data_IF_045188878385
#
_entry.id   IF_045188878385
#
_cell.length_a   1.000
_cell.length_b   1.000
_cell.length_c   1.000
_cell.angle_alpha   90.00
_cell.angle_beta   90.00
_cell.angle_gamma   90.00
#
_symmetry.space_group_name_H-M   'P 1'
#
loop_
_entity.id
_entity.type
_entity.pdbx_description
1 polymer ?
#
# COMPACT_ATOMS: atom_id res chain seq x y z
N UNK A 1 -6.30 24.30 20.18
CA UNK A 1 -4.79 24.13 20.19
C UNK A 1 -5.01 22.18 20.33
N UNK A 2 -5.25 21.95 19.22
CA UNK A 2 -5.28 20.57 18.63
C UNK A 2 -3.88 20.30 18.42
N UNK A 3 -2.84 19.35 18.76
CA UNK A 3 -1.75 19.39 18.79
C UNK A 3 -1.33 18.26 17.58
N UNK A 4 -0.48 19.24 16.45
CA UNK A 4 -0.77 18.85 14.82
C UNK A 4 0.66 18.07 14.94
N UNK A 5 1.65 17.19 16.20
CA UNK A 5 2.38 16.72 16.32
C UNK A 5 2.94 15.41 16.40
N UNK A 6 2.27 14.41 15.59
CA UNK A 6 2.69 13.02 15.33
C UNK A 6 3.60 12.79 14.03
N UNK A 7 2.45 13.24 13.06
CA UNK A 7 3.03 12.60 11.71
C UNK A 7 4.30 13.49 11.14
N UNK A 8 4.98 14.25 11.72
CA UNK A 8 6.41 15.39 11.19
C UNK A 8 7.13 14.98 12.42
N UNK A 9 7.25 14.29 13.12
CA UNK A 9 8.04 13.63 14.01
C UNK A 9 8.26 12.11 13.33
N UNK A 10 7.79 11.61 12.84
CA UNK A 10 8.28 10.37 11.97
C UNK A 10 8.65 10.55 10.52
N UNK A 11 8.31 10.92 9.97
CA UNK A 11 9.31 11.99 8.50
C UNK A 11 10.43 12.09 9.14
N UNK A 12 10.93 13.33 10.29
CA UNK A 12 12.27 13.03 10.94
C UNK A 12 13.20 12.00 10.84
N UNK A 13 12.82 11.35 11.22
CA UNK A 13 12.98 9.38 11.43
C UNK A 13 12.92 8.75 10.35
N UNK A 14 12.61 8.57 9.52
CA UNK A 14 12.68 8.30 8.12
C UNK A 14 13.89 8.47 7.46
N UNK A 15 14.22 9.81 7.55
CA UNK A 15 15.05 10.13 6.60
C UNK A 15 16.98 9.89 7.84
N UNK A 16 16.80 9.81 8.73
CA UNK A 16 17.89 9.61 9.79
C UNK A 16 19.42 9.04 9.20
N UNK A 17 19.25 8.02 8.55
CA UNK A 17 20.18 7.34 7.57
C UNK A 17 20.63 8.12 6.84
N UNK A 18 20.17 8.76 5.88
CA UNK A 18 20.81 9.76 4.61
C UNK A 18 21.03 10.83 5.50
N UNK A 19 20.99 11.43 6.61
CA UNK A 19 21.29 12.60 7.37
C UNK A 19 22.79 12.39 8.02
N UNK A 20 22.88 10.91 8.56
CA UNK A 20 24.00 10.15 9.10
C UNK A 20 25.17 9.79 7.88
N UNK A 21 24.56 9.39 6.83
CA UNK A 21 25.44 9.35 5.34
C UNK A 21 26.06 10.51 5.34
N UNK A 22 25.42 11.83 5.00
CA UNK A 22 25.32 13.10 4.44
C UNK A 22 27.11 13.80 5.58
N UNK A 23 26.78 13.37 7.28
CA UNK A 23 27.86 13.97 7.94
C UNK A 23 28.63 13.11 7.65
N UNK A 24 29.17 12.11 7.59
CA UNK A 24 30.12 11.11 7.46
C UNK A 24 30.99 11.43 6.00
N UNK A 25 30.01 11.88 5.03
CA UNK A 25 30.58 12.07 3.75
C UNK A 25 31.17 13.75 3.89
N UNK A 26 30.21 14.77 4.49
CA UNK A 26 31.40 15.83 5.00
C UNK A 26 32.10 15.50 5.98
N UNK A 27 32.53 14.74 6.68
CA UNK A 27 33.59 14.50 7.60
C UNK A 27 34.82 14.25 6.75
N UNK A 28 34.62 13.25 5.74
CA UNK A 28 35.54 13.02 4.55
C UNK A 28 36.14 14.08 4.10
N UNK A 29 35.76 15.52 4.29
CA UNK A 29 36.51 16.96 3.64
C UNK A 29 37.88 17.33 4.94
N UNK A 30 38.13 16.34 5.72
CA UNK A 30 39.04 16.19 6.96
C UNK A 30 39.77 15.15 6.21
N UNK A 31 39.84 14.38 5.09
CA UNK A 31 40.65 13.61 4.47
C UNK A 31 40.01 12.39 4.97
N UNK A 32 40.69 10.84 4.67
CA UNK A 32 40.21 9.51 5.17
C UNK A 32 40.65 8.88 6.57
N UNK A 33 41.39 9.62 6.91
CA UNK A 33 41.69 9.15 8.44
C UNK A 33 40.49 9.74 9.65
N UNK A 34 39.81 11.53 8.72
CA UNK A 34 38.63 12.12 9.34
C UNK A 34 37.34 10.89 9.79
N UNK A 35 36.98 10.59 7.93
CA UNK A 35 35.86 9.73 7.44
C UNK A 35 36.06 8.43 8.66
N UNK A 36 37.32 7.72 8.40
CA UNK A 36 37.39 6.26 9.08
C UNK A 36 36.81 6.51 10.08
N UNK A 37 37.40 7.60 11.29
CA UNK A 37 36.75 8.09 12.92
C UNK A 37 35.59 8.15 12.84
N UNK A 38 35.24 8.76 12.10
CA UNK A 38 33.51 9.04 12.11
C UNK A 38 32.73 7.56 11.79
N UNK A 39 33.41 6.81 10.89
CA UNK A 39 32.58 5.80 10.93
C UNK A 39 32.80 4.73 12.27
N UNK A 40 34.14 4.72 13.04
CA UNK A 40 34.18 4.11 13.84
C UNK A 40 33.32 4.74 15.11
N UNK A 41 33.23 6.08 15.23
CA UNK A 41 32.03 6.97 16.46
C UNK A 41 30.57 6.16 16.22
N UNK A 42 30.31 6.39 14.55
CA UNK A 42 28.78 5.80 14.56
C UNK A 42 28.91 4.02 15.03
N UNK A 43 29.82 3.32 14.46
CA UNK A 43 30.02 1.85 15.33
C UNK A 43 29.59 2.00 16.42
N UNK A 44 30.83 2.57 16.76
CA UNK A 44 30.41 2.38 18.73
C UNK A 44 29.34 2.74 19.54
N UNK A 45 28.83 3.40 18.85
CA UNK A 45 27.33 4.16 19.39
C UNK A 45 26.04 3.16 19.02
N UNK A 46 26.32 2.62 17.76
CA UNK A 46 25.56 1.85 17.65
C UNK A 46 25.25 0.30 18.51
N UNK A 47 26.66 -0.34 18.89
CA UNK A 47 27.00 -1.10 19.27
C UNK A 47 26.76 -0.93 20.39
N UNK A 48 26.77 0.40 21.31
CA UNK A 48 26.52 0.65 22.89
C UNK A 48 25.20 0.79 22.60
N UNK A 49 24.32 1.30 22.20
CA UNK A 49 22.54 1.27 21.91
C UNK A 49 22.08 0.01 21.95
N UNK A 50 23.22 -0.84 20.89
CA UNK A 50 22.01 -2.52 20.38
C UNK A 50 22.61 -3.40 21.75
N UNK A 51 23.61 -3.31 22.60
CA UNK A 51 23.30 -3.33 23.55
C UNK A 51 22.67 -3.38 24.94
N UNK A 52 22.18 -1.89 25.00
CA UNK A 52 21.28 -1.74 25.92
C UNK A 52 19.81 -2.10 25.85
N UNK A 53 19.32 -1.72 24.39
CA UNK A 53 18.69 -2.35 23.98
C UNK A 53 17.89 -3.79 23.81
N UNK A 54 18.92 -4.52 23.79
CA UNK A 54 18.96 -5.99 23.91
C UNK A 54 18.79 -6.19 25.63
N UNK A 55 19.02 -5.32 26.69
CA UNK A 55 19.18 -5.99 27.82
C UNK A 55 17.86 -5.41 28.02
N UNK A 56 17.46 -4.82 27.48
CA UNK A 56 15.71 -3.88 27.67
C UNK A 56 14.96 -4.93 27.40
N UNK A 57 14.82 -5.80 26.36
CA UNK A 57 14.19 -6.75 25.61
C UNK A 57 14.20 -7.67 26.35
N UNK A 58 15.33 -8.17 26.67
CA UNK A 58 15.49 -9.43 27.95
C UNK A 58 14.52 -8.91 29.42
N UNK A 59 14.64 -7.71 29.34
CA UNK A 59 13.43 -7.63 30.71
C UNK A 59 12.00 -7.61 30.39
N UNK A 60 11.65 -7.56 29.47
CA UNK A 60 10.56 -7.27 29.27
C UNK A 60 9.67 -8.84 29.27
N UNK A 61 8.33 -9.14 28.92
CA UNK A 61 7.73 -10.24 28.83
C UNK A 61 7.04 -10.09 27.37
N UNK A 62 6.95 -11.57 26.68
CA UNK A 62 6.40 -11.90 25.10
C UNK A 62 5.52 -10.91 25.00
N UNK A 63 4.47 -10.38 25.78
CA UNK A 63 3.20 -9.58 25.47
C UNK A 63 4.01 -7.87 25.30
N UNK A 64 4.64 -7.61 25.82
CA UNK A 64 5.24 -6.33 25.55
C UNK A 64 6.23 -6.29 24.67
N UNK A 65 7.24 -7.42 24.25
CA UNK A 65 8.05 -7.06 22.79
C UNK A 65 6.81 -7.61 22.10
N UNK A 66 5.87 -8.16 21.58
CA UNK A 66 4.98 -8.07 20.59
C UNK A 66 4.40 -6.93 20.43
N UNK A 67 3.63 -6.17 21.70
CA UNK A 67 3.73 -4.38 21.53
C UNK A 67 4.87 -3.89 20.87
N UNK A 68 6.04 -3.92 21.17
CA UNK A 68 7.16 -3.20 20.73
C UNK A 68 7.12 -3.50 18.83
N UNK A 69 7.13 -4.84 18.99
CA UNK A 69 7.47 -4.74 17.47
C UNK A 69 5.79 -4.64 16.82
N UNK A 70 4.94 -3.87 16.90
CA UNK A 70 3.69 -3.73 16.18
C UNK A 70 3.70 -2.26 16.73
N UNK A 71 4.81 -1.69 16.73
CA UNK A 71 4.87 -0.09 16.31
C UNK A 71 6.11 0.11 15.11
N UNK A 72 5.84 0.66 14.30
CA UNK A 72 6.26 0.74 12.97
C UNK A 72 7.85 1.11 13.13
N UNK A 73 8.31 2.26 13.91
CA UNK A 73 9.75 2.97 14.14
C UNK A 73 10.68 1.98 15.29
N UNK A 74 9.89 1.35 16.20
CA UNK A 74 10.65 0.87 17.35
C UNK A 74 10.72 -1.28 16.22
N UNK A 75 9.96 -1.46 15.90
CA UNK A 75 10.23 -2.77 14.98
C UNK A 75 11.16 -2.42 13.94
N UNK A 76 11.50 -1.19 13.47
CA UNK A 76 12.45 -1.07 12.63
C UNK A 76 14.14 -0.57 12.91
N UNK A 77 13.87 -0.51 14.61
CA UNK A 77 15.41 -0.30 15.38
C UNK A 77 15.79 -2.15 15.94
N UNK A 78 14.58 -2.50 16.28
CA UNK A 78 14.28 -4.13 16.49
C UNK A 78 15.03 -5.08 15.97
N UNK A 79 14.95 -4.43 14.32
CA UNK A 79 15.20 -5.60 13.42
C UNK A 79 16.69 -5.08 12.79
N UNK A 80 17.16 -4.01 13.11
CA UNK A 80 18.49 -3.34 12.68
C UNK A 80 19.35 -3.72 14.06
N UNK A 81 19.12 -3.64 15.33
CA UNK A 81 19.83 -5.01 16.13
C UNK A 81 19.43 -6.27 16.09
N UNK A 82 18.87 -6.85 15.61
CA UNK A 82 18.63 -8.61 15.40
C UNK A 82 17.94 -8.69 16.37
N UNK A 83 16.83 -7.84 17.10
CA UNK A 83 16.30 -7.96 18.26
C UNK A 83 14.60 -8.32 18.01
N UNK A 84 14.47 -8.22 16.71
CA UNK A 84 12.96 -8.72 16.37
C UNK A 84 12.59 -9.90 16.44
N UNK A 85 11.21 -10.47 17.01
CA UNK A 85 10.71 -11.85 17.42
C UNK A 85 10.70 -12.71 16.59
N UNK A 86 10.00 -11.92 15.84
CA UNK A 86 9.75 -12.59 14.22
C UNK A 86 11.04 -12.77 13.31
N UNK A 87 11.47 -13.92 12.64
CA UNK A 87 12.66 -14.12 11.98
C UNK A 87 12.33 -13.36 10.48
N UNK A 88 13.19 -12.87 9.44
CA UNK A 88 12.67 -12.68 8.21
C UNK A 88 11.59 -13.13 7.37
N UNK A 89 11.68 -14.60 7.50
CA UNK A 89 10.41 -15.16 6.78
C UNK A 89 9.07 -14.80 7.42
N UNK A 90 9.00 -15.17 8.00
CA UNK A 90 7.91 -14.51 9.37
C UNK A 90 6.91 -13.75 8.69
N UNK A 91 7.99 -12.58 9.21
CA UNK A 91 7.64 -11.05 8.91
C UNK A 91 7.51 -10.81 7.82
N UNK A 92 7.95 -11.61 6.49
CA UNK A 92 7.46 -10.99 5.01
C UNK A 92 6.33 -11.72 4.59
N UNK A 93 5.86 -13.02 5.31
CA UNK A 93 4.77 -14.23 5.58
C UNK A 93 3.16 -12.65 5.98
N UNK A 94 4.03 -12.06 6.91
CA UNK A 94 2.74 -11.58 7.88
C UNK A 94 2.17 -10.12 6.89
N UNK A 95 3.89 -9.66 6.06
CA UNK A 95 3.39 -8.49 4.98
C UNK A 95 2.35 -9.08 3.97
N UNK A 96 2.71 -10.39 2.55
CA UNK A 96 1.95 -10.99 2.17
C UNK A 96 0.53 -11.14 2.73
N UNK A 97 0.08 -11.62 3.98
CA UNK A 97 -0.90 -11.60 4.08
C UNK A 97 -2.30 -10.18 4.23
N UNK A 98 -1.37 -9.14 4.94
CA UNK A 98 -1.69 -7.94 5.23
C UNK A 98 -2.38 -7.62 3.67
N UNK A 99 -1.73 -7.53 2.45
CA UNK A 99 -2.40 -7.13 1.06
C UNK A 99 -3.04 -8.46 0.77
N UNK A 100 -3.06 -9.88 1.16
CA UNK A 100 -3.92 -10.34 0.41
C UNK A 100 -5.44 -10.21 -0.10
N UNK A 101 -6.06 -9.62 1.39
CA UNK A 101 -7.41 -9.36 1.01
C UNK A 101 -7.30 -8.07 -0.35
N UNK A 102 -6.38 -7.40 -0.48
CA UNK A 102 -6.45 -6.51 -1.88
C UNK A 102 -5.98 -7.05 -3.05
N UNK A 103 -5.57 -8.08 -2.65
CA UNK A 103 -4.65 -8.75 -4.39
C UNK A 103 -5.87 -9.83 -5.06
N UNK A 104 -6.56 -10.29 -3.92
CA UNK A 104 -7.64 -11.37 -4.37
C UNK A 104 -8.89 -10.31 -4.54
N UNK A 105 -9.22 -8.96 -4.19
CA UNK A 105 -10.12 -8.81 -4.96
C UNK A 105 -9.99 -8.17 -6.28
N UNK A 106 -8.52 -8.58 -6.82
CA UNK A 106 -8.63 -8.11 -8.01
C UNK A 106 -8.12 -9.45 -8.65
N UNK A 107 -8.62 -10.26 -8.22
CA UNK A 107 -8.37 -11.64 -8.91
C UNK A 107 -6.90 -12.46 -9.12
N UNK A 108 -6.22 -11.92 -8.09
CA UNK A 108 -4.74 -12.28 -7.64
C UNK A 108 -4.13 -12.51 -6.63
N UNK A 109 -3.02 -13.11 -6.14
CA UNK A 109 -2.46 -13.98 -4.61
C UNK A 109 -1.04 -13.88 -5.27
N UNK A 110 -0.06 -14.06 -4.18
CA UNK A 110 1.33 -14.20 -3.96
C UNK A 110 1.67 -14.87 -2.97
N UNK A 111 2.41 -15.72 -3.35
CA UNK A 111 3.38 -16.73 -2.31
C UNK A 111 4.96 -16.30 -1.79
N UNK A 112 5.10 -16.52 -0.96
CA UNK A 112 6.59 -16.99 -0.38
C UNK A 112 7.42 -18.35 -1.29
N UNK A 113 8.45 -17.50 -1.97
CA UNK A 113 9.26 -19.14 -2.53
C UNK A 113 10.26 -19.71 -1.65
N UNK A 114 10.83 -17.95 -1.45
CA UNK A 114 11.96 -18.18 -0.53
C UNK A 114 12.60 -17.05 0.04
N UNK A 115 13.90 -17.02 0.53
CA UNK A 115 14.50 -15.69 1.16
C UNK A 115 15.85 -16.37 1.42
N UNK A 116 16.75 -15.71 0.70
CA UNK A 116 17.49 -16.17 0.14
C UNK A 116 19.16 -14.58 -0.03
N UNK A 117 20.04 -14.75 0.64
CA UNK A 117 20.93 -13.60 0.53
C UNK A 117 20.13 -12.00 0.54
N UNK A 118 19.19 -11.91 1.18
CA UNK A 118 18.87 -10.34 1.59
C UNK A 118 17.61 -10.63 -0.36
N UNK A 119 17.40 -11.38 -0.50
CA UNK A 119 16.70 -11.20 -1.89
C UNK A 119 15.43 -12.18 -1.33
N UNK A 120 14.29 -11.39 -1.57
CA UNK A 120 12.89 -12.14 -1.20
C UNK A 120 12.20 -12.60 -2.58
N UNK A 121 12.09 -13.96 -2.75
CA UNK A 121 11.47 -14.14 -4.04
C UNK A 121 9.94 -14.49 -3.77
N UNK A 122 9.27 -14.02 -5.06
CA UNK A 122 7.84 -13.94 -4.80
C UNK A 122 7.29 -14.80 -5.95
N UNK A 123 5.81 -15.63 -6.15
CA UNK A 123 5.30 -16.11 -6.58
C UNK A 123 3.75 -15.73 -6.87
N UNK A 124 3.78 -14.41 -7.81
CA UNK A 124 2.43 -13.98 -7.90
C UNK A 124 1.95 -15.19 -8.75
N UNK A 125 0.48 -14.95 -8.86
CA UNK A 125 -0.37 -15.54 -9.29
C UNK A 125 -1.98 -15.03 -9.95
N UNK A 126 -3.07 -15.30 -10.64
CA UNK A 126 -4.03 -14.76 -11.16
C UNK A 126 -3.88 -13.74 -12.19
N UNK A 127 -4.70 -12.25 -11.87
CA UNK A 127 -4.53 -11.41 -12.54
C UNK A 127 -3.33 -10.67 -12.28
N UNK A 128 -2.61 -10.96 -11.55
CA UNK A 128 -1.33 -10.40 -11.25
C UNK A 128 -0.01 -10.91 -12.55
N UNK A 129 -0.78 -11.68 -13.09
CA UNK A 129 0.00 -11.85 -14.13
C UNK A 129 -0.18 -11.43 -15.27
N UNK A 130 -1.10 -11.48 -15.87
CA UNK A 130 -2.28 -10.91 -16.94
C UNK A 130 -1.85 -9.73 -17.92
N UNK A 131 -1.70 -9.06 -16.76
CA UNK A 131 -2.05 -6.89 -17.15
C UNK A 131 -0.71 -6.34 -17.02
N UNK A 132 -0.56 -5.83 -17.77
CA UNK A 132 0.87 -4.95 -17.38
C UNK A 132 0.38 -3.93 -16.36
N UNK A 133 -0.43 -2.80 -16.49
CA UNK A 133 -1.19 -1.98 -15.62
C UNK A 133 -1.39 -2.45 -14.43
N UNK A 134 -2.54 -3.98 -14.44
CA UNK A 134 -2.54 -4.42 -12.75
C UNK A 134 -1.66 -4.80 -12.30
N UNK A 135 -0.39 -5.61 -13.12
CA UNK A 135 0.54 -6.41 -12.55
C UNK A 135 1.66 -5.22 -11.72
N UNK A 136 1.79 -4.08 -12.26
CA UNK A 136 2.54 -3.07 -11.58
C UNK A 136 1.99 -2.45 -10.29
N UNK A 137 0.95 -2.11 -10.32
CA UNK A 137 0.18 -1.34 -8.65
C UNK A 137 -0.17 -3.01 -8.17
N UNK A 138 -0.55 -4.29 -8.10
CA UNK A 138 -0.05 -4.83 -7.19
C UNK A 138 1.78 -5.27 -6.86
N UNK A 139 2.47 -5.53 -7.49
CA UNK A 139 3.70 -5.46 -7.42
C UNK A 139 4.31 -4.13 -6.51
N UNK A 140 3.80 -3.16 -6.59
CA UNK A 140 3.99 -2.19 -5.42
C UNK A 140 3.46 -2.04 -4.55
N UNK A 141 2.48 -2.45 -4.27
CA UNK A 141 1.50 -2.94 -3.20
C UNK A 141 2.31 -4.20 -2.35
N UNK A 142 2.68 -5.22 -2.53
CA UNK A 142 3.33 -6.11 -2.02
C UNK A 142 4.58 -5.76 -1.86
N UNK A 143 5.35 -4.84 -2.85
CA UNK A 143 6.78 -4.26 -2.07
C UNK A 143 6.88 -3.37 -1.32
N UNK A 144 5.65 -2.43 -0.89
CA UNK A 144 5.74 -1.56 0.10
C UNK A 144 5.50 -2.27 1.28
N UNK A 145 4.60 -3.23 1.12
CA UNK A 145 4.15 -3.94 2.61
C UNK A 145 5.52 -4.79 3.11
N UNK A 146 6.36 -5.50 2.12
CA UNK A 146 7.05 -6.23 2.48
C UNK A 146 8.70 -5.48 2.49
N UNK A 147 8.95 -4.40 2.17
CA UNK A 147 9.86 -3.10 2.54
C UNK A 147 9.18 -2.67 4.19
N UNK A 148 8.42 -2.06 4.36
CA UNK A 148 7.99 -1.87 5.47
C UNK A 148 8.13 -2.71 6.61
N UNK A 149 7.62 -4.06 6.23
CA UNK A 149 8.03 -5.36 7.72
C UNK A 149 9.56 -5.78 7.79
N UNK A 150 10.04 -6.07 6.56
CA UNK A 150 11.74 -6.36 6.01
C UNK A 150 12.34 -5.19 5.18
N UNK A 151 12.69 -3.97 6.32
CA UNK A 151 13.56 -3.02 5.71
C UNK A 151 15.25 -3.76 5.36
N UNK A 152 15.78 -4.67 6.26
CA UNK A 152 16.96 -4.95 5.84
C UNK A 152 17.11 -5.85 4.32
N UNK A 153 15.99 -6.08 3.68
CA UNK A 153 16.40 -6.88 2.28
C UNK A 153 16.71 -5.88 1.29
N UNK A 154 17.44 -6.68 0.46
CA UNK A 154 18.17 -5.38 -0.56
C UNK A 154 16.38 -5.46 -1.92
N UNK A 155 16.57 -6.75 -2.63
CA UNK A 155 15.39 -6.54 -3.62
C UNK A 155 14.64 -7.82 -3.19
N UNK A 156 13.51 -7.77 -3.84
CA UNK A 156 12.67 -8.23 -4.14
C UNK A 156 12.36 -8.86 -5.47
N UNK A 157 12.27 -10.63 -5.87
CA UNK A 157 12.28 -10.89 -7.55
C UNK A 157 11.05 -12.16 -7.40
N UNK A 158 10.02 -11.57 -8.30
CA UNK A 158 8.93 -12.37 -8.91
C UNK A 158 9.77 -13.31 -9.24
N UNK A 159 9.13 -14.85 -9.68
CA UNK A 159 9.16 -15.69 -10.13
C UNK A 159 8.35 -16.44 -10.95
N UNK A 160 8.18 -16.21 -12.58
CA UNK A 160 6.95 -17.19 -12.93
C UNK A 160 6.83 -18.65 -12.36
N UNK A 161 5.68 -18.66 -12.31
CA UNK A 161 5.37 -20.69 -11.33
C UNK A 161 5.69 -21.19 -12.76
N UNK A 162 6.49 -22.34 -12.05
CA UNK A 162 6.94 -23.44 -13.06
C UNK A 162 5.73 -24.05 -12.99
N UNK A 163 5.10 -24.34 -13.81
CA UNK A 163 4.03 -25.17 -14.37
C UNK A 163 4.20 -26.53 -15.01
N UNK A 164 5.00 -27.45 -13.78
CA UNK A 164 5.01 -28.78 -13.80
C UNK A 164 3.50 -29.39 -14.55
N UNK A 165 2.87 -29.41 -15.46
CA UNK A 165 1.36 -29.68 -15.82
C UNK A 165 1.76 -30.24 -17.41
N UNK A 166 2.08 -30.94 -18.43
CA UNK A 166 1.86 -30.63 -19.82
C UNK A 166 0.20 -30.87 -20.18
N UNK A 167 -0.40 -29.92 -20.32
CA UNK A 167 -1.73 -30.31 -20.81
C UNK A 167 -1.80 -29.05 -22.18
N UNK A 168 -1.65 -28.96 -23.46
CA UNK A 168 -2.09 -27.79 -23.99
C UNK A 168 -3.60 -28.02 -24.50
N UNK A 169 -4.27 -27.22 -23.49
CA UNK A 169 -5.59 -27.59 -23.55
C UNK A 169 -6.07 -25.38 -23.06
N UNK A 170 -5.80 -24.76 -24.11
CA UNK A 170 -6.47 -23.63 -23.60
C UNK A 170 -8.06 -23.51 -23.32
N UNK A 171 -7.74 -23.01 -21.27
CA UNK A 171 -8.87 -23.09 -20.89
C UNK A 171 -10.29 -22.45 -21.60
N UNK A 172 -11.15 -22.66 -21.92
CA UNK A 172 -12.51 -22.11 -22.56
C UNK A 172 -12.74 -20.46 -21.45
N UNK A 173 -12.25 -20.79 -20.11
CA UNK A 173 -12.56 -19.45 -19.94
C UNK A 173 -11.25 -18.04 -20.25
N UNK A 174 -9.99 -18.53 -20.96
CA UNK A 174 -9.09 -17.83 -21.75
C UNK A 174 -9.59 -16.72 -22.83
N UNK A 175 -10.57 -17.68 -23.75
CA UNK A 175 -11.10 -17.12 -24.75
C UNK A 175 -12.12 -15.83 -24.27
N UNK A 176 -12.91 -15.87 -23.45
CA UNK A 176 -13.15 -14.87 -22.85
C UNK A 176 -12.77 -13.46 -22.34
N UNK A 177 -11.27 -13.69 -22.03
CA UNK A 177 -10.75 -12.35 -21.36
C UNK A 177 -10.10 -11.62 -22.47
N UNK A 178 -10.10 -11.97 -23.82
CA UNK A 178 -9.57 -11.09 -25.05
C UNK A 178 -10.45 -10.54 -25.59
N UNK A 179 -12.15 -10.52 -25.09
CA UNK A 179 -13.13 -9.84 -25.26
C UNK A 179 -13.51 -8.77 -24.71
N UNK A 180 -12.87 -8.56 -23.49
CA UNK A 180 -12.40 -7.71 -22.37
C UNK A 180 -10.98 -6.61 -21.95
N UNK A 181 -10.33 -6.57 -23.10
CA UNK A 181 -9.72 -6.12 -22.71
C UNK A 181 -9.99 -4.70 -23.41
N UNK A 182 -10.07 -3.70 -22.04
CA UNK A 182 -10.25 -2.17 -22.13
C UNK A 182 -9.03 -1.38 -22.52
N UNK A 183 -8.90 -0.15 -23.17
CA UNK A 183 -7.87 0.46 -23.25
C UNK A 183 -6.93 1.04 -22.28
N UNK A 184 -5.52 1.27 -22.29
CA UNK A 184 -4.60 1.75 -21.27
C UNK A 184 -5.23 2.84 -20.58
N UNK A 185 -4.52 2.88 -19.47
CA UNK A 185 -5.34 4.17 -19.14
C UNK A 185 -3.73 5.40 -18.42
N UNK A 186 -4.79 6.24 -18.62
CA UNK A 186 -3.95 7.80 -18.64
C UNK A 186 -4.16 8.06 -17.15
N UNK A 187 -3.11 8.70 -16.54
CA UNK A 187 -2.75 9.46 -14.89
C UNK A 187 -3.17 10.67 -15.57
N UNK A 188 -3.98 11.52 -14.57
CA UNK A 188 -4.38 13.11 -14.97
C UNK A 188 -4.36 13.38 -13.58
N UNK A 189 -4.01 14.70 -13.55
CA UNK A 189 -3.32 15.61 -12.45
C UNK A 189 -5.61 16.09 -11.91
N UNK A 190 -5.30 15.80 -10.63
CA UNK A 190 -6.68 16.64 -10.28
C UNK A 190 -7.00 17.20 -9.12
N UNK A 191 -6.23 18.48 -8.69
CA UNK A 191 -5.67 19.43 -7.92
C UNK A 191 -7.46 19.29 -6.99
N UNK A 192 -8.29 19.49 -7.48
CA UNK A 192 -9.86 19.78 -6.69
C UNK A 192 -10.01 18.68 -5.84
N UNK A 193 -9.46 17.35 -6.40
CA UNK A 193 -10.02 16.15 -5.04
C UNK A 193 -8.94 16.67 -3.63
N UNK A 194 -7.97 17.79 -3.55
CA UNK A 194 -7.38 18.19 -2.33
C UNK A 194 -7.86 18.64 -1.64
N UNK A 195 -9.32 19.85 -2.06
CA UNK A 195 -10.01 20.17 -1.47
C UNK A 195 -11.46 19.85 -0.62
N UNK A 196 -11.24 18.31 -1.27
CA UNK A 196 -12.32 17.37 -0.27
C UNK A 196 -12.44 17.40 1.09
N UNK A 197 -13.37 17.96 1.76
CA UNK A 197 -12.92 17.72 3.56
C UNK A 197 -13.27 16.44 3.89
N UNK A 198 -12.92 16.11 4.99
CA UNK A 198 -13.17 14.18 5.58
C UNK A 198 -14.68 14.19 5.88
N UNK A 199 -15.43 13.51 5.18
CA UNK A 199 -16.84 13.41 5.34
C UNK A 199 -17.05 13.53 4.09
N UNK A 200 -17.17 14.31 3.34
CA UNK A 200 -17.25 14.98 1.69
C UNK A 200 -17.48 13.76 0.77
N UNK A 201 -18.23 14.07 -0.30
CA UNK A 201 -18.27 12.98 -1.30
C UNK A 201 -18.80 13.95 -2.19
N UNK A 202 -18.13 14.32 -3.58
CA UNK A 202 -18.42 15.03 -4.56
C UNK A 202 -17.72 14.45 -5.86
N UNK A 203 -18.70 15.00 -7.27
CA UNK A 203 -18.54 14.48 -8.49
C UNK A 203 -17.74 14.94 -9.24
N UNK A 204 -17.04 14.39 -9.88
CA UNK A 204 -15.72 15.22 -10.88
C UNK A 204 -15.86 14.35 -12.07
N UNK A 205 -15.49 15.14 -13.28
CA UNK A 205 -14.96 15.03 -14.83
C UNK A 205 -13.86 15.32 -15.46
N UNK A 206 -13.20 13.53 -15.46
CA UNK A 206 -11.81 13.57 -15.67
C UNK A 206 -11.24 13.13 -17.18
N UNK A 207 -10.79 13.60 -18.04
CA UNK A 207 -10.82 12.99 -19.04
C UNK A 207 -11.94 12.72 -19.60
N UNK A 208 -13.20 13.30 -19.64
CA UNK A 208 -14.44 13.13 -20.42
C UNK A 208 -15.24 11.88 -19.37
N UNK A 209 -14.82 11.08 -18.32
CA UNK A 209 -15.31 10.18 -17.50
C UNK A 209 -15.78 11.11 -16.23
N UNK A 210 -16.78 10.59 -15.66
CA UNK A 210 -17.47 10.87 -14.62
C UNK A 210 -16.88 9.89 -13.64
N UNK A 211 -16.78 10.71 -12.21
CA UNK A 211 -15.80 9.96 -11.35
C UNK A 211 -16.85 10.10 -10.10
N UNK A 212 -16.83 9.41 -8.83
CA UNK A 212 -17.04 10.22 -7.81
C UNK A 212 -16.23 9.34 -6.43
N UNK A 213 -15.77 11.33 -5.67
CA UNK A 213 -14.52 11.07 -4.92
C UNK A 213 -15.53 10.80 -3.54
N UNK A 214 -15.03 10.34 -2.53
CA UNK A 214 -15.02 10.63 -1.27
C UNK A 214 -13.59 10.48 -0.30
N UNK A 215 -14.16 11.14 0.98
CA UNK A 215 -12.66 11.64 1.72
C UNK A 215 -13.01 10.69 3.17
N UNK A 216 -12.35 9.40 3.55
CA UNK A 216 -12.76 9.23 4.49
C UNK A 216 -11.60 9.09 5.70
N UNK A 217 -11.85 10.07 6.59
CA UNK A 217 -10.53 10.78 7.60
C UNK A 217 -9.45 11.16 6.76
N UNK A 218 -8.13 10.67 6.58
CA UNK A 218 -7.25 11.00 5.52
C UNK A 218 -7.35 10.42 4.29
N UNK A 219 -7.78 9.38 4.31
CA UNK A 219 -8.19 8.42 2.73
C UNK A 219 -8.79 8.84 1.96
N UNK A 220 -8.30 8.95 0.68
CA UNK A 220 -9.10 9.66 -0.04
C UNK A 220 -8.82 8.45 -1.55
N UNK A 221 -10.28 8.45 -1.93
CA UNK A 221 -11.15 7.27 -2.34
C UNK A 221 -12.07 7.78 -3.83
N UNK A 222 -11.86 6.95 -4.59
CA UNK A 222 -12.47 7.41 -6.14
C UNK A 222 -12.82 6.26 -6.83
N UNK A 223 -14.05 6.42 -7.21
CA UNK A 223 -14.63 5.32 -7.88
C UNK A 223 -15.35 6.15 -9.48
N UNK A 224 -15.48 4.74 -10.21
CA UNK A 224 -16.74 5.28 -11.36
C UNK A 224 -17.99 6.10 -11.23
N UNK A 225 -18.37 7.21 -11.12
CA UNK A 225 -19.54 7.24 -11.13
C UNK A 225 -20.93 6.62 -11.65
N UNK A 226 -20.82 5.28 -11.39
CA UNK A 226 -21.89 4.84 -11.99
C UNK A 226 -22.55 3.73 -10.87
N UNK A 227 -24.03 3.70 -9.87
CA UNK A 227 -23.82 2.47 -9.44
C UNK A 227 -24.29 1.02 -10.01
N UNK A 228 -23.77 0.02 -9.41
CA UNK A 228 -23.76 -0.87 -9.95
C UNK A 228 -25.16 -1.75 -9.73
N UNK A 229 -26.10 -1.23 -8.78
CA UNK A 229 -27.73 -1.91 -8.32
C UNK A 229 -28.38 -1.21 -9.60
N UNK A 230 -27.98 0.34 -10.04
CA UNK A 230 -29.17 0.85 -11.29
C UNK A 230 -28.61 1.53 -12.19
N UNK A 231 -27.68 1.61 -12.25
CA UNK A 231 -26.91 1.69 -13.59
C UNK A 231 -26.64 3.45 -13.23
N UNK A 232 -27.49 4.09 -12.66
CA UNK A 232 -27.19 5.42 -12.80
C UNK A 232 -26.35 5.85 -11.64
N UNK A 233 -26.48 8.07 -12.39
CA UNK A 233 -25.52 8.11 -11.21
C UNK A 233 -25.29 8.41 -9.87
N UNK A 234 -23.90 8.14 -8.97
CA UNK A 234 -24.12 8.65 -8.08
C UNK A 234 -24.08 9.22 -6.94
N UNK A 235 -23.86 10.95 -8.03
CA UNK A 235 -23.79 12.02 -7.61
C UNK A 235 -24.97 12.81 -6.55
N UNK A 236 -24.61 13.33 -5.85
CA UNK A 236 -25.33 13.31 -4.61
C UNK A 236 -25.55 12.50 -3.77
N UNK A 237 -24.45 11.04 -3.30
CA UNK A 237 -24.36 10.09 -2.78
C UNK A 237 -24.06 11.12 -1.32
N UNK A 238 -24.23 10.70 -0.17
CA UNK A 238 -23.82 10.84 0.73
C UNK A 238 -23.00 9.82 1.58
N UNK A 239 -22.02 10.20 2.82
CA UNK A 239 -21.45 9.20 3.22
C UNK A 239 -21.96 8.92 5.26
N UNK A 240 -22.40 7.70 5.06
CA UNK A 240 -22.99 7.67 6.25
C UNK A 240 -22.39 6.75 7.68
N UNK A 241 -21.65 7.07 8.57
CA UNK A 241 -21.60 6.36 9.47
C UNK A 241 -22.11 5.11 9.99
N UNK A 242 -21.83 3.50 10.01
CA UNK A 242 -22.90 2.55 10.94
C UNK A 242 -22.91 2.89 11.93
N UNK A 243 -24.05 2.83 12.53
CA UNK A 243 -24.21 2.58 14.46
C UNK A 243 -23.44 1.89 15.43
N UNK A 244 -22.90 2.17 16.08
CA UNK A 244 -22.11 0.85 17.06
C UNK A 244 -20.48 0.55 15.77
N UNK A 245 -20.09 0.92 14.73
CA UNK A 245 -18.58 0.46 13.98
C UNK A 245 -17.58 1.49 14.79
N UNK A 246 -16.46 1.65 14.49
CA UNK A 246 -15.38 2.13 14.76
C UNK A 246 -15.02 3.44 13.98
N UNK A 247 -14.69 3.99 13.61
CA UNK A 247 -14.32 5.63 12.98
C UNK A 247 -13.49 5.08 12.60
N UNK A 248 -13.84 5.37 11.26
CA UNK A 248 -13.30 4.57 9.67
C UNK A 248 -14.80 3.62 8.87
N UNK A 249 -15.57 3.53 9.98
CA UNK A 249 -16.68 2.19 8.42
C UNK A 249 -17.70 3.35 7.61
N UNK A 250 -17.27 4.02 6.54
CA UNK A 250 -18.18 4.82 5.55
C UNK A 250 -18.74 3.78 4.49
N UNK A 251 -19.73 4.26 4.75
CA UNK A 251 -21.10 3.92 3.62
C UNK A 251 -21.55 4.53 2.61
N UNK A 252 -21.24 4.55 1.68
CA UNK A 252 -21.69 5.48 0.58
C UNK A 252 -23.59 5.04 -0.05
N UNK A 253 -23.85 5.59 0.41
CA UNK A 253 -25.63 5.15 0.16
C UNK A 253 -25.97 5.67 -1.81
N UNK A 254 -26.72 5.06 -2.51
CA UNK A 254 -26.97 5.49 -4.15
C UNK A 254 -28.21 6.70 -3.44
N UNK A 255 -28.17 7.39 -4.22
CA UNK A 255 -29.26 8.43 -3.90
C UNK A 255 -30.65 8.27 -5.04
N UNK A 256 -30.41 7.61 -5.76
CA UNK A 256 -31.49 6.38 -6.40
C UNK A 256 -31.85 5.91 -6.00
N UNK A 257 -31.41 4.62 -5.87
CA UNK A 257 -32.03 3.11 -5.48
C UNK A 257 -31.82 3.09 -4.12
N UNK A 258 -30.70 3.70 -3.10
CA UNK A 258 -30.61 3.60 -1.67
C UNK A 258 -29.98 2.39 -1.35
N UNK A 259 -28.84 1.81 -2.50
CA UNK A 259 -28.33 0.55 -1.89
C UNK A 259 -26.94 0.97 -1.58
N UNK A 260 -26.82 0.48 -0.19
CA UNK A 260 -25.41 0.88 0.27
C UNK A 260 -24.14 -0.06 0.21
N UNK A 261 -22.98 1.01 -0.34
CA UNK A 261 -22.00 0.59 -0.85
C UNK A 261 -20.50 1.00 0.94
N UNK A 262 -19.91 -0.24 1.01
CA UNK A 262 -18.50 -0.02 1.78
C UNK A 262 -17.64 0.90 1.19
N UNK A 263 -17.44 2.16 1.22
CA UNK A 263 -16.87 2.69 0.80
C UNK A 263 -15.30 3.05 1.08
N UNK A 264 -14.66 1.95 2.16
CA UNK A 264 -13.09 1.83 2.33
C UNK A 264 -13.07 0.33 2.03
N UNK A 265 -13.81 -0.70 1.72
CA UNK A 265 -13.45 -2.08 0.93
C UNK A 265 -14.24 -2.12 -0.45
N UNK A 266 -13.25 -1.54 -0.88
CA UNK A 266 -13.18 -1.32 -2.52
C UNK A 266 -14.94 -0.75 -2.83
N UNK A 267 -16.02 -0.81 -2.44
CA UNK A 267 -17.23 -0.27 -2.69
C UNK A 267 -18.24 -1.67 -2.46
N UNK A 268 -17.50 -2.38 -1.55
CA UNK A 268 -18.44 -3.35 -1.81
C UNK A 268 -20.10 -3.31 -1.20
N UNK A 269 -20.81 -3.70 -1.97
CA UNK A 269 -22.63 -3.90 -1.67
C UNK A 269 -22.58 -4.62 -0.47
N UNK A 270 -23.14 -3.47 0.38
CA UNK A 270 -23.98 -4.50 1.62
C UNK A 270 -25.20 -5.29 1.51
N UNK A 271 -26.24 -4.63 0.51
CA UNK A 271 -27.44 -5.43 0.79
C UNK A 271 -27.44 -6.14 -0.53
N UNK A 272 -26.71 -6.70 -1.01
CA UNK A 272 -26.58 -7.56 -2.04
C UNK A 272 -25.70 -7.90 -3.27
N UNK A 273 -25.34 -7.79 -4.39
CA UNK A 273 -24.19 -8.48 -5.45
C UNK A 273 -23.91 -6.96 -5.82
N UNK A 274 -22.80 -7.16 -6.02
CA UNK A 274 -21.80 -5.67 -7.25
C UNK A 274 -20.92 -5.05 -5.94
N UNK A 275 -19.71 -4.31 -6.38
CA UNK A 275 -19.29 -3.54 -5.86
C UNK A 275 -19.17 -2.26 -6.75
N UNK A 276 -18.78 -0.99 -6.55
CA UNK A 276 -18.05 0.07 -6.63
C UNK A 276 -16.63 0.16 -7.60
N UNK A 277 -16.94 0.81 -8.95
CA UNK A 277 -15.51 0.83 -9.52
C UNK A 277 -14.57 1.59 -8.83
N UNK A 278 -13.44 1.13 -8.14
CA UNK A 278 -12.67 2.15 -7.89
C UNK A 278 -11.59 2.46 -8.98
N UNK A 279 -11.34 3.67 -8.60
CA UNK A 279 -10.06 4.30 -9.57
C UNK A 279 -8.86 4.49 -8.73
N UNK A 280 -7.56 4.31 -9.27
CA UNK A 280 -6.23 4.16 -8.31
C UNK A 280 -6.02 5.84 -8.25
N UNK A 281 -6.10 6.08 -7.09
CA UNK A 281 -5.38 7.48 -6.72
C UNK A 281 -4.13 7.70 -6.34
N UNK A 282 -3.13 8.33 -6.49
CA UNK A 282 -2.42 8.72 -5.98
C UNK A 282 -1.62 10.12 -5.43
N UNK A 283 -0.88 10.04 -4.43
CA UNK A 283 -0.61 12.30 -4.00
C UNK A 283 0.83 11.96 -4.07
N UNK A 284 1.14 12.68 -5.27
CA UNK A 284 2.35 12.92 -5.37
C UNK A 284 2.93 14.88 -4.75
N UNK A 285 3.42 15.02 -4.13
CA UNK A 285 4.04 16.23 -4.10
C UNK A 285 2.33 17.44 -3.15
N UNK A 286 1.60 16.65 -2.49
CA UNK A 286 -0.12 17.30 -2.03
C UNK A 286 -0.51 17.22 -3.21
N UNK A 287 -0.25 17.07 -4.92
CA UNK A 287 -1.38 16.61 -5.27
C UNK A 287 -1.69 15.70 -6.01
N UNK A 288 -3.22 15.18 -5.90
CA UNK A 288 -3.58 14.21 -6.50
C UNK A 288 -3.37 13.60 -7.67
N UNK A 289 -3.60 12.77 -8.48
CA UNK A 289 -3.45 12.53 -9.62
C UNK A 289 -4.33 10.93 -9.68
N UNK A 290 -4.96 10.47 -10.55
CA UNK A 290 -6.40 9.84 -10.72
C UNK A 290 -5.89 8.77 -12.12
N UNK A 291 -6.24 7.73 -11.97
CA UNK A 291 -5.87 6.81 -13.36
C UNK A 291 -7.41 7.10 -14.03
N UNK A 292 -7.40 7.20 -15.06
CA UNK A 292 -9.10 7.27 -15.81
C UNK A 292 -8.36 6.02 -17.24
N UNK A 293 -9.21 5.12 -17.53
CA UNK A 293 -9.80 4.16 -18.77
C UNK A 293 -9.19 5.45 -20.25
N UNK A 294 -8.58 4.92 -20.80
CA UNK A 294 -7.87 5.86 -21.91
C UNK A 294 -9.41 5.88 -22.94
N UNK A 295 -10.09 6.69 -23.07
CA UNK A 295 -11.09 6.81 -24.24
C UNK A 295 -10.62 6.63 -25.47
N UNK A 296 -11.06 5.28 -25.83
CA UNK A 296 -10.88 5.37 -27.16
C UNK A 296 -11.19 6.38 -28.45
N UNK A 297 -10.25 6.92 -29.17
CA UNK A 297 -10.95 8.31 -29.85
C UNK A 297 -11.93 7.83 -31.47
N UNK A 298 -12.84 8.39 -30.53
CA UNK A 298 -14.43 8.03 -31.89
C UNK A 298 -13.56 8.48 -32.65
N UNK A 299 -13.84 7.74 -34.48
CA UNK A 299 -13.76 7.86 -35.35
C UNK A 299 -15.51 7.89 -36.02
#
# INVERSE_FOLDING_TARGET
>A
MVDDRPAARDDHWRHAGDRIEDLLDASSAGGPVARERAEQLVGELVELYGAGLRRVVELLDDAAVARLAGDELVASLLIVHGLHPDDLPTRVRSALDSVRPYLGSHGGDVRLVGVEDGVVRLELSGSCRGCPSSSVTLELAVEEAVRASAPEIDRIEVVAAQDGSTSQVIPAETLFTRVHAGPAASWVEVPELAELRPGEVAGYVVAGQALLACRVGENLLVYRDSCPACGRSLAGAQLHRRPGHPVGDAVLRCPTCRAHYDAVHAGDRLDGDGHLLPLPVLVRDGLPTVAVPALEPTG
#
